data_IF_732710627959
#
_entry.id   IF_732710627959
#
_cell.length_a   1.000
_cell.length_b   1.000
_cell.length_c   1.000
_cell.angle_alpha   90.00
_cell.angle_beta   90.00
_cell.angle_gamma   90.00
#
_symmetry.space_group_name_H-M   'P 1'
#
loop_
_entity.id
_entity.type
_entity.pdbx_description
1 polymer ?
#
# COMPACT_ATOMS: atom_id res chain seq x y z
N UNK A 1 -20.94 0.69 -15.47
CA UNK A 1 -20.15 1.15 -16.35
C UNK A 1 -19.32 -0.09 -16.07
N UNK A 2 -18.20 -0.60 -16.89
CA UNK A 2 -17.26 -1.61 -16.80
C UNK A 2 -15.95 -1.06 -16.90
N UNK A 3 -15.26 -2.09 -15.92
CA UNK A 3 -14.23 -1.42 -15.83
C UNK A 3 -13.05 -2.48 -16.19
N UNK A 4 -11.58 -2.29 -16.79
CA UNK A 4 -10.48 -3.18 -16.86
C UNK A 4 -10.22 -4.06 -16.07
N UNK A 5 -10.73 -5.37 -15.60
CA UNK A 5 -9.94 -6.30 -14.70
C UNK A 5 -8.63 -6.52 -14.64
N UNK A 6 -8.00 -6.23 -13.37
CA UNK A 6 -6.35 -6.70 -13.27
C UNK A 6 -6.37 -7.75 -12.46
N UNK A 7 -5.45 -8.89 -12.29
CA UNK A 7 -4.60 -9.09 -14.02
C UNK A 7 -5.84 -8.93 -15.28
N UNK A 8 -5.05 -8.40 -16.33
CA UNK A 8 -5.44 -8.48 -17.51
C UNK A 8 -6.15 -9.91 -18.49
N UNK A 9 -7.58 -10.26 -18.33
CA UNK A 9 -7.73 -11.48 -18.40
C UNK A 9 -8.71 -10.83 -19.81
N UNK A 10 -8.68 -12.01 -20.86
CA UNK A 10 -8.78 -11.85 -22.26
C UNK A 10 -9.74 -13.58 -22.91
N UNK A 11 -11.25 -13.43 -23.17
CA UNK A 11 -12.18 -14.91 -23.15
C UNK A 11 -12.49 -14.56 -24.76
N UNK A 12 -13.11 -15.56 -25.38
CA UNK A 12 -13.59 -15.46 -26.51
C UNK A 12 -14.14 -14.44 -27.05
N UNK A 13 -14.95 -13.49 -26.31
CA UNK A 13 -15.16 -12.20 -26.37
C UNK A 13 -14.55 -11.29 -26.20
N UNK A 14 -13.08 -10.74 -25.94
CA UNK A 14 -12.55 -10.01 -25.76
C UNK A 14 -11.79 -9.81 -24.41
N UNK A 15 -11.54 -8.93 -24.30
CA UNK A 15 -11.17 -8.58 -22.53
C UNK A 15 -12.60 -8.31 -21.55
N UNK A 16 -12.03 -8.82 -20.87
CA UNK A 16 -12.81 -9.18 -19.62
C UNK A 16 -12.90 -8.07 -18.88
N UNK A 17 -14.30 -7.93 -18.57
CA UNK A 17 -14.87 -6.58 -17.63
C UNK A 17 -14.91 -6.42 -16.38
N UNK A 18 -14.49 -6.03 -15.02
CA UNK A 18 -15.21 -5.99 -14.47
C UNK A 18 -16.42 -4.83 -13.45
N UNK A 19 -16.86 -5.28 -13.22
CA UNK A 19 -18.66 -4.65 -12.93
C UNK A 19 -18.51 -3.76 -11.64
N UNK A 20 -17.77 -4.32 -10.60
CA UNK A 20 -17.67 -3.95 -9.36
C UNK A 20 -16.80 -2.73 -9.20
N UNK A 21 -17.18 -1.86 -8.70
CA UNK A 21 -15.83 -0.25 -8.52
C UNK A 21 -15.47 -0.55 -7.37
N UNK A 22 -15.89 -1.45 -6.84
CA UNK A 22 -15.18 -1.51 -5.05
C UNK A 22 -13.85 -2.72 -5.75
N UNK A 23 -14.56 -4.13 -6.38
CA UNK A 23 -13.06 -4.82 -6.51
C UNK A 23 -11.84 -4.04 -7.51
N UNK A 24 -12.10 -3.35 -8.57
CA UNK A 24 -11.42 -2.98 -9.22
C UNK A 24 -10.56 -1.65 -8.66
N UNK A 25 -10.86 -1.01 -7.48
CA UNK A 25 -9.98 -0.24 -6.42
C UNK A 25 -9.66 -1.79 -5.83
N UNK A 26 -9.99 -2.45 -5.45
CA UNK A 26 -8.88 -3.55 -4.37
C UNK A 26 -8.07 -3.79 -5.14
N UNK A 27 -8.47 -4.54 -6.29
CA UNK A 27 -7.15 -5.08 -7.09
C UNK A 27 -6.26 -3.94 -7.64
N UNK A 28 -6.40 -2.93 -7.99
CA UNK A 28 -5.72 -1.55 -8.62
C UNK A 28 -4.49 -1.28 -6.74
N UNK A 29 -5.03 -1.35 -5.53
CA UNK A 29 -4.24 -1.45 -4.34
C UNK A 29 -3.27 -2.42 -3.76
N UNK A 30 -3.83 -3.43 -4.62
CA UNK A 30 -3.13 -4.74 -4.23
C UNK A 30 -2.33 -5.29 -5.31
N UNK A 31 -2.32 -4.08 -6.85
CA UNK A 31 -1.33 -4.21 -7.34
C UNK A 31 -0.06 -3.37 -6.69
N UNK A 32 -0.61 -2.32 -6.63
CA UNK A 32 0.55 -1.23 -5.64
C UNK A 32 1.22 -1.62 -3.90
N UNK A 33 0.66 -2.61 -4.08
CA UNK A 33 1.43 -3.49 -2.59
C UNK A 33 2.09 -4.44 -2.96
N UNK A 34 1.73 -5.37 -4.37
CA UNK A 34 2.79 -6.68 -4.91
C UNK A 34 3.67 -6.19 -5.66
N UNK A 35 4.10 -4.87 -6.21
CA UNK A 35 4.84 -4.48 -7.56
C UNK A 35 6.25 -3.92 -6.33
N UNK A 36 7.35 -4.57 -6.61
CA UNK A 36 8.51 -3.94 -5.88
C UNK A 36 8.64 -2.30 -6.54
N UNK A 37 9.00 -1.21 -5.75
CA UNK A 37 9.18 0.24 -6.24
C UNK A 37 10.33 -0.07 -7.52
N UNK A 38 10.84 0.63 -8.21
CA UNK A 38 11.70 0.43 -9.18
C UNK A 38 11.38 -0.46 -10.25
N UNK A 39 11.01 -1.33 -10.18
CA UNK A 39 10.20 -2.81 -10.89
C UNK A 39 9.82 -2.57 -12.04
N UNK A 40 9.52 -1.53 -12.61
CA UNK A 40 8.79 -0.94 -13.38
C UNK A 40 9.42 -0.20 -14.45
N UNK A 41 9.91 -0.20 -15.19
CA UNK A 41 10.58 0.16 -16.35
C UNK A 41 9.89 1.56 -16.84
N UNK A 42 8.28 1.66 -17.27
CA UNK A 42 8.23 2.66 -17.53
C UNK A 42 7.77 3.90 -16.60
N UNK A 43 7.15 3.28 -15.19
CA UNK A 43 7.23 4.09 -13.67
C UNK A 43 8.17 3.55 -13.02
N UNK A 44 9.31 3.85 -12.54
CA UNK A 44 9.91 3.26 -11.70
C UNK A 44 9.24 4.16 -10.25
N UNK A 45 8.83 4.73 -9.83
CA UNK A 45 7.86 5.32 -8.90
C UNK A 45 6.64 4.05 -8.04
N UNK A 46 6.19 3.98 -9.53
CA UNK A 46 5.16 2.67 -9.02
C UNK A 46 5.71 1.43 -8.40
N UNK A 47 4.28 1.22 -7.36
CA UNK A 47 4.83 0.41 -6.71
C UNK A 47 5.07 0.66 -4.87
N UNK A 48 5.83 -0.03 -4.07
CA UNK A 48 5.58 -0.27 -2.90
C UNK A 48 7.19 -1.02 -2.35
N UNK A 49 8.06 -0.20 -1.42
CA UNK A 49 9.11 -0.56 -0.95
C UNK A 49 9.28 -1.71 0.04
N UNK A 50 8.72 -2.52 -0.03
CA UNK A 50 8.31 -3.58 0.95
C UNK A 50 9.49 -4.77 0.90
N UNK A 51 10.02 -5.16 -0.25
CA UNK A 51 10.91 -5.79 -0.70
C UNK A 51 12.13 -5.31 0.05
N UNK A 52 12.55 -3.90 0.45
CA UNK A 52 13.43 -3.42 0.95
C UNK A 52 13.62 -3.38 2.51
N UNK A 53 12.10 -4.09 2.97
CA UNK A 53 11.77 -3.84 4.45
C UNK A 53 12.27 -4.92 5.54
N UNK A 54 13.48 -5.77 4.90
CA UNK A 54 13.76 -6.95 5.33
C UNK A 54 14.05 -7.18 6.69
N UNK A 55 14.86 -6.40 7.82
CA UNK A 55 15.45 -6.05 8.70
C UNK A 55 15.22 -5.53 9.90
N UNK A 56 14.18 -4.44 9.70
CA UNK A 56 13.94 -3.45 11.38
C UNK A 56 12.57 -3.75 11.70
N UNK A 57 12.01 -4.55 11.47
CA UNK A 57 10.35 -4.56 11.40
C UNK A 57 10.35 -5.25 13.08
N UNK A 58 11.59 -6.15 12.89
CA UNK A 58 11.88 -7.05 14.16
C UNK A 58 11.94 -6.25 15.77
N UNK A 59 12.47 -5.04 15.44
CA UNK A 59 12.66 -4.18 16.41
C UNK A 59 11.02 -3.15 16.91
N UNK A 60 10.24 -3.46 16.31
CA UNK A 60 8.82 -2.67 16.33
C UNK A 60 8.26 -3.59 17.15
N UNK A 61 7.55 -2.90 17.97
CA UNK A 61 6.77 -3.65 18.84
C UNK A 61 5.23 -4.19 18.34
N UNK A 62 5.08 -5.89 18.79
CA UNK A 62 4.51 -6.54 18.37
C UNK A 62 2.85 -6.18 18.68
N UNK A 63 1.86 -6.26 17.61
CA UNK A 63 0.58 -5.92 17.91
C UNK A 63 0.40 -4.54 18.22
N UNK A 64 1.17 -3.72 17.60
CA UNK A 64 1.39 -2.19 17.97
C UNK A 64 1.02 -1.62 16.79
N UNK A 65 -0.45 -0.98 16.56
CA UNK A 65 -1.12 -0.49 15.15
C UNK A 65 -0.18 0.60 15.21
N UNK A 66 0.31 1.12 13.65
CA UNK A 66 0.68 2.02 13.13
C UNK A 66 -0.13 2.77 12.16
N UNK A 67 -0.20 4.01 12.01
CA UNK A 67 -0.76 4.70 11.31
C UNK A 67 0.08 5.89 10.59
N UNK A 68 -0.57 5.73 9.29
CA UNK A 68 -0.47 6.85 8.10
C UNK A 68 -0.08 8.46 8.58
N UNK A 69 -0.90 8.47 9.27
CA UNK A 69 -1.60 9.94 10.00
C UNK A 69 -0.78 10.02 11.23
N UNK A 70 0.26 9.94 11.83
CA UNK A 70 1.03 10.19 12.52
C UNK A 70 2.32 10.95 12.77
N UNK A 71 1.87 12.43 12.12
CA UNK A 71 1.82 13.66 11.52
C UNK A 71 3.58 13.91 12.53
N UNK A 72 3.34 13.66 13.62
CA UNK A 72 4.70 14.17 14.70
C UNK A 72 6.26 13.21 13.96
N UNK A 73 6.42 12.58 13.69
CA UNK A 73 7.05 11.81 12.61
C UNK A 73 7.31 12.92 11.37
N UNK A 74 6.37 12.80 10.32
CA UNK A 74 6.56 13.74 9.30
C UNK A 74 7.49 14.84 9.68
N UNK A 75 6.80 15.50 10.95
CA UNK A 75 7.89 17.19 10.85
C UNK A 75 8.76 16.95 11.80
N UNK A 76 9.09 15.81 12.19
CA UNK A 76 10.36 15.56 12.78
C UNK A 76 11.71 15.57 12.71
N UNK A 77 11.32 15.11 11.12
CA UNK A 77 12.43 14.52 10.54
C UNK A 77 12.35 14.48 8.60
N UNK A 78 12.13 15.86 8.29
CA UNK A 78 11.56 16.11 6.76
C UNK A 78 12.57 15.20 5.76
N UNK A 79 13.84 15.46 6.16
CA UNK A 79 15.17 15.01 5.42
C UNK A 79 15.39 13.12 5.56
N UNK A 80 14.81 12.38 6.68
CA UNK A 80 14.71 11.40 6.82
C UNK A 80 14.51 10.42 5.49
N UNK A 81 12.98 10.60 5.09
CA UNK A 81 13.06 9.85 3.49
C UNK A 81 13.83 9.92 2.69
N UNK A 82 14.29 11.11 2.10
CA UNK A 82 15.47 11.51 0.82
C UNK A 82 16.93 10.75 1.91
N UNK A 83 17.39 10.49 2.92
CA UNK A 83 18.70 9.52 3.11
C UNK A 83 19.08 8.42 3.22
N UNK A 84 17.76 7.91 3.61
CA UNK A 84 17.76 6.39 4.19
C UNK A 84 16.95 5.31 3.13
N UNK A 85 17.36 5.45 1.92
CA UNK A 85 17.40 4.55 0.70
C UNK A 85 17.41 3.40 1.12
N UNK A 86 18.50 3.36 1.91
CA UNK A 86 18.95 1.55 2.29
C UNK A 86 18.25 1.09 3.34
N UNK A 87 16.75 0.94 3.30
CA UNK A 87 15.85 0.29 3.93
C UNK A 87 16.05 -0.02 5.32
N UNK A 88 17.68 0.32 5.73
CA UNK A 88 17.75 -0.16 6.99
C UNK A 88 17.19 1.22 8.67
N UNK A 89 16.15 1.34 8.16
CA UNK A 89 16.06 2.41 9.09
C UNK A 89 14.46 3.11 9.28
N UNK A 90 13.87 2.76 8.47
CA UNK A 90 12.36 2.66 8.33
C UNK A 90 11.54 2.27 9.74
N UNK A 91 10.84 2.76 10.51
CA UNK A 91 9.77 2.18 11.03
C UNK A 91 8.51 1.82 10.34
N UNK A 92 8.01 1.24 10.89
CA UNK A 92 6.45 0.88 10.74
C UNK A 92 5.43 1.95 10.02
N UNK A 93 5.46 3.29 10.81
CA UNK A 93 5.09 4.42 10.70
C UNK A 93 5.31 5.19 9.18
N UNK A 94 6.57 5.39 8.70
CA UNK A 94 7.15 5.50 7.61
C UNK A 94 7.16 5.06 6.66
N UNK A 95 6.48 3.51 6.55
CA UNK A 95 6.34 2.66 5.90
C UNK A 95 4.20 2.93 5.43
N UNK A 96 3.88 2.98 6.38
CA UNK A 96 2.51 3.47 6.10
C UNK A 96 2.17 4.70 5.61
N UNK A 97 2.92 5.66 5.73
CA UNK A 97 2.90 6.86 5.20
C UNK A 97 2.66 6.70 3.67
N UNK A 98 4.38 6.17 3.44
CA UNK A 98 4.78 5.92 2.16
C UNK A 98 3.74 5.12 1.12
N UNK A 99 3.10 4.10 1.71
CA UNK A 99 1.92 3.44 1.13
C UNK A 99 0.66 4.14 0.79
N UNK A 100 0.62 5.11 1.75
CA UNK A 100 -0.56 5.94 1.60
C UNK A 100 -0.36 7.32 0.56
N UNK A 101 1.04 7.46 0.25
CA UNK A 101 1.21 8.42 -0.73
C UNK A 101 1.35 7.84 -2.30
N UNK A 102 1.75 6.31 -2.19
CA UNK A 102 1.52 5.57 -3.34
C UNK A 102 0.37 5.47 -3.68
N UNK A 103 -1.31 4.76 -2.95
CA UNK A 103 -1.78 4.68 -3.11
C UNK A 103 -2.74 6.12 -3.40
N UNK A 104 -2.22 7.27 -3.00
CA UNK A 104 -2.77 8.78 -3.17
C UNK A 104 -2.22 9.61 -4.92
N UNK A 105 -1.36 8.91 -5.03
CA UNK A 105 -1.04 9.39 -6.23
C UNK A 105 -1.39 8.36 -7.14
N UNK A 106 -1.08 7.33 -7.32
CA UNK A 106 -1.89 5.87 -8.35
C UNK A 106 -3.50 5.85 -8.30
N UNK A 107 -4.05 5.88 -7.05
CA UNK A 107 -5.34 5.69 -7.06
C UNK A 107 -6.28 6.63 -6.74
N UNK A 108 -6.68 7.35 -7.66
CA UNK A 108 -7.17 8.77 -7.92
C UNK A 108 -8.74 8.34 -7.07
N UNK A 109 -9.42 7.65 -7.81
CA UNK A 109 -10.57 7.26 -7.16
C UNK A 109 -10.68 7.02 -5.38
N UNK A 110 -9.80 7.27 -4.86
CA UNK A 110 -10.04 7.34 -3.26
C UNK A 110 -9.27 8.50 -2.67
N UNK A 111 -10.38 9.21 -2.34
CA UNK A 111 -9.61 10.34 -1.45
C UNK A 111 -9.66 10.13 0.08
N UNK A 112 -8.76 11.20 0.77
CA UNK A 112 -8.84 11.09 2.80
C UNK A 112 -8.18 9.47 2.72
N UNK A 113 -7.25 9.06 1.84
CA UNK A 113 -6.41 8.03 1.84
C UNK A 113 -5.93 7.54 3.51
N UNK A 114 -6.45 7.04 4.65
CA UNK A 114 -5.48 6.35 5.55
C UNK A 114 -5.13 4.64 5.05
N UNK A 115 -4.14 4.84 6.04
CA UNK A 115 -2.93 3.18 6.02
C UNK A 115 -2.77 2.92 7.49
N UNK A 116 -3.28 1.53 7.64
CA UNK A 116 -2.90 1.07 9.09
C UNK A 116 -2.15 -0.35 8.67
N UNK A 117 -1.22 -0.35 9.99
CA UNK A 117 0.07 -1.42 9.59
C UNK A 117 -0.01 -1.88 11.13
N UNK A 118 -0.40 -3.72 11.20
CA UNK A 118 -0.07 -4.16 12.53
C UNK A 118 0.56 -5.44 11.73
N UNK A 119 2.33 -5.50 12.81
CA UNK A 119 3.17 -6.68 12.69
C UNK A 119 3.43 -7.45 13.66
N UNK A 120 2.62 -9.27 13.21
CA UNK A 120 2.67 -10.25 13.93
C UNK A 120 3.86 -11.21 13.80
N UNK A 121 4.53 -11.20 14.89
CA UNK A 121 6.43 -11.43 15.00
C UNK A 121 5.83 -13.11 14.39
N UNK A 122 4.76 -13.77 15.58
CA UNK A 122 4.74 -15.02 15.30
C UNK A 122 4.40 -15.48 13.44
N UNK A 123 3.40 -14.99 13.10
CA UNK A 123 3.16 -15.11 12.22
C UNK A 123 4.26 -14.77 10.58
N UNK A 124 4.77 -14.18 11.28
CA UNK A 124 5.78 -12.98 10.22
C UNK A 124 5.02 -12.29 9.21
N UNK A 125 3.86 -12.05 9.32
CA UNK A 125 3.08 -11.33 8.95
C UNK A 125 2.52 -9.64 9.06
N UNK A 126 2.70 -8.67 8.48
CA UNK A 126 1.98 -7.67 8.47
C UNK A 126 0.54 -7.62 8.17
N UNK A 127 0.06 -7.23 8.87
CA UNK A 127 -1.99 -6.69 8.16
C UNK A 127 -1.75 -5.29 7.87
N UNK A 128 -1.91 -5.15 6.93
CA UNK A 128 -2.42 -3.83 5.78
C UNK A 128 -3.99 -3.50 5.83
N UNK A 129 -4.28 -2.35 6.28
CA UNK A 129 -5.84 -1.86 6.19
C UNK A 129 -5.69 -0.62 5.85
N UNK A 130 -6.25 -0.12 4.21
CA UNK A 130 -6.11 0.79 3.65
C UNK A 130 -7.83 1.24 3.65
N UNK A 131 -7.93 2.70 4.45
CA UNK A 131 -9.20 3.48 4.49
C UNK A 131 -9.54 4.29 3.45
N UNK A 132 -10.93 4.42 2.86
CA UNK A 132 -10.81 6.36 2.01
C UNK A 132 -12.06 6.19 1.94
N UNK A 133 -12.40 7.13 1.18
CA UNK A 133 -14.06 7.30 0.12
C UNK A 133 -13.76 7.51 -0.70
N UNK A 134 -14.49 6.49 -1.41
CA UNK A 134 -14.55 6.13 -3.26
C UNK A 134 -14.99 7.90 -3.90
N UNK A 135 -14.37 8.65 -4.50
CA UNK A 135 -15.21 10.06 -5.22
C UNK A 135 -16.00 10.05 -5.56
N UNK A 136 -16.44 9.11 -6.51
CA UNK A 136 -17.62 8.79 -7.49
C UNK A 136 -18.71 8.45 -6.69
N UNK A 137 -18.91 7.98 -5.62
CA UNK A 137 -19.91 7.19 -4.75
C UNK A 137 -19.88 7.82 -3.33
N UNK A 138 -19.27 8.61 -2.72
CA UNK A 138 -18.85 8.99 -1.83
C UNK A 138 -19.08 8.02 -0.88
N UNK A 139 -18.97 6.96 -0.70
CA UNK A 139 -19.10 5.43 -0.09
C UNK A 139 -17.76 5.37 0.31
N UNK A 140 -17.89 4.74 1.85
CA UNK A 140 -16.63 4.65 2.63
C UNK A 140 -15.75 3.38 1.83
N UNK A 141 -14.78 3.34 1.75
CA UNK A 141 -14.27 2.16 1.22
C UNK A 141 -12.97 1.65 2.89
N UNK A 142 -12.75 0.13 2.03
CA UNK A 142 -11.74 -0.56 3.52
C UNK A 142 -11.09 -1.48 2.61
N UNK A 143 -10.02 -1.75 2.68
CA UNK A 143 -9.38 -2.75 2.39
C UNK A 143 -8.23 -3.77 2.82
N UNK A 144 -8.52 -4.93 3.43
CA UNK A 144 -7.61 -5.27 4.42
C UNK A 144 -7.13 -6.36 3.31
N UNK A 145 -5.49 -6.15 3.57
CA UNK A 145 -4.68 -7.70 3.29
C UNK A 145 -3.93 -8.14 4.54
N UNK A 146 -2.56 -8.67 3.94
CA UNK A 146 -1.51 -9.44 4.79
C UNK A 146 -0.50 -9.46 3.82
N UNK A 147 1.08 -9.41 4.30
CA UNK A 147 2.07 -9.10 3.41
C UNK A 147 3.11 -10.01 4.44
N UNK A 148 3.55 -11.23 4.00
CA UNK A 148 4.99 -11.97 4.46
C UNK A 148 5.82 -11.06 4.35
N UNK A 149 6.50 -11.18 5.88
CA UNK A 149 7.82 -10.65 6.16
C UNK A 149 9.03 -11.91 5.84
N UNK A 150 9.42 -11.53 4.65
CA UNK A 150 10.89 -12.52 4.41
C UNK A 150 12.02 -12.18 5.65
N UNK A 151 12.54 -13.57 6.33
CA UNK A 151 13.93 -13.31 6.92
C UNK A 151 15.03 -12.87 5.71
#
# INVERSE_FOLDING_TARGET
MRYIAIPLNIDKKGLVREESLKQTIDESVYLLLSTPRYNNVADPNFGFVFNNMRFEIFDEHEGVVYNSGDTAYENAMPGLYSKKISGSSKNMNTFAAELKEVIRQYERRLQDVSVTMTYIREERMIYVTVKGVVTETKEDYVYTTTMRVWK
#
